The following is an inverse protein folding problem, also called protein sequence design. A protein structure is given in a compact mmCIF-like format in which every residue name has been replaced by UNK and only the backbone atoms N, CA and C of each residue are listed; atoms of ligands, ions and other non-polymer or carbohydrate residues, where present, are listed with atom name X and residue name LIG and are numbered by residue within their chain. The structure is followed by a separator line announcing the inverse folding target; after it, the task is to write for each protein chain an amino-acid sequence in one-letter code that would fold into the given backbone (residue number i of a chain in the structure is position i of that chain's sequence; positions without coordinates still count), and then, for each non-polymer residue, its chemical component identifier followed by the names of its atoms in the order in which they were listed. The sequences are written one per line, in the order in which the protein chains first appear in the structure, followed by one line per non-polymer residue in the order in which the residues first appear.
data_IF_496746088172
#
_entry.id   IF_496746088172
#
_cell.length_a   1.000
_cell.length_b   1.000
_cell.length_c   1.000
_cell.angle_alpha   90.00
_cell.angle_beta   90.00
_cell.angle_gamma   90.00
#
_symmetry.space_group_name_H-M   'P 1'
#
loop_
_entity.id
_entity.type
_entity.pdbx_description
1 polymer ?
#
# COMPACT_ATOMS: atom_id res chain seq x y z
N UNK A 1 7.54 -33.63 61.52
CA UNK A 1 7.75 -32.67 60.56
C UNK A 1 9.09 -32.28 60.71
N UNK A 2 10.37 -32.82 60.91
CA UNK A 2 11.68 -32.36 60.66
C UNK A 2 12.09 -33.82 59.44
N UNK A 3 11.22 -34.63 59.27
CA UNK A 3 12.38 -35.44 58.11
C UNK A 3 11.61 -35.26 56.70
N UNK A 4 10.84 -33.88 56.13
CA UNK A 4 11.10 -33.53 54.94
C UNK A 4 12.05 -32.55 54.46
N UNK A 5 12.56 -31.71 55.04
CA UNK A 5 13.66 -30.94 55.12
C UNK A 5 15.10 -31.28 54.48
N UNK A 6 15.37 -31.96 54.40
CA UNK A 6 16.70 -33.01 54.45
C UNK A 6 16.89 -33.42 53.18
N UNK A 7 15.86 -33.31 52.66
CA UNK A 7 15.97 -34.43 50.51
C UNK A 7 16.08 -32.67 49.85
N UNK A 8 16.39 -31.64 50.73
CA UNK A 8 16.38 -30.71 49.48
C UNK A 8 18.01 -30.59 48.27
N UNK A 9 17.51 -31.18 47.20
CA UNK A 9 18.76 -30.48 46.57
C UNK A 9 18.33 -29.25 46.16
N UNK A 10 19.60 -28.45 46.44
CA UNK A 10 19.04 -26.95 46.15
C UNK A 10 20.28 -26.29 45.08
N UNK A 11 20.00 -24.92 44.76
CA UNK A 11 20.95 -24.32 43.89
C UNK A 11 21.05 -23.34 44.72
N UNK A 12 22.62 -23.38 44.98
CA UNK A 12 23.20 -22.24 46.05
C UNK A 12 24.26 -21.30 45.23
N UNK A 13 24.43 -20.23 45.35
CA UNK A 13 25.10 -19.07 44.79
C UNK A 13 26.30 -19.32 45.76
N UNK A 14 27.63 -19.92 45.39
CA UNK A 14 28.61 -19.57 46.53
C UNK A 14 29.96 -18.76 46.55
N UNK A 15 29.70 -17.77 46.75
CA UNK A 15 31.55 -17.02 46.66
C UNK A 15 32.38 -17.75 47.12
N UNK A 16 33.49 -18.11 46.62
CA UNK A 16 34.40 -18.91 47.17
C UNK A 16 35.69 -17.63 47.75
N UNK A 17 35.82 -17.92 49.33
CA UNK A 17 36.30 -16.68 49.89
C UNK A 17 37.78 -16.38 49.69
N UNK A 18 38.30 -16.13 48.04
CA UNK A 18 39.62 -15.61 47.86
C UNK A 18 38.81 -14.04 47.55
N UNK A 19 39.58 -13.06 48.28
CA UNK A 19 39.05 -11.71 47.65
C UNK A 19 39.20 -11.43 46.54
N UNK A 20 39.67 -12.23 45.53
CA UNK A 20 39.61 -11.98 43.94
C UNK A 20 39.25 -12.95 43.40
N UNK A 21 38.30 -13.99 44.19
CA UNK A 21 37.58 -15.28 42.88
C UNK A 21 36.31 -14.76 42.55
N UNK A 22 36.24 -15.67 41.06
CA UNK A 22 35.08 -15.30 40.96
C UNK A 22 33.79 -16.25 41.04
N UNK A 23 32.85 -15.71 41.13
CA UNK A 23 31.38 -16.49 41.63
C UNK A 23 30.90 -17.55 41.08
N UNK A 24 30.98 -19.04 41.95
CA UNK A 24 30.46 -20.28 41.18
C UNK A 24 29.38 -20.64 41.26
N UNK A 25 28.41 -21.20 40.60
CA UNK A 25 27.37 -21.41 41.03
C UNK A 25 27.31 -22.61 41.65
N UNK A 26 26.78 -23.11 42.42
CA UNK A 26 26.88 -24.80 42.97
C UNK A 26 25.05 -25.33 43.12
N UNK A 27 24.98 -26.33 42.59
CA UNK A 27 24.21 -27.57 42.69
C UNK A 27 24.48 -28.47 43.62
N UNK A 28 24.13 -28.40 44.76
CA UNK A 28 24.08 -29.19 46.00
C UNK A 28 23.39 -30.02 46.33
N UNK A 29 23.54 -31.10 46.36
CA UNK A 29 22.30 -32.29 47.16
C UNK A 29 23.44 -32.60 48.21
N UNK A 30 22.72 -32.97 49.67
CA UNK A 30 23.05 -33.14 50.67
C UNK A 30 22.33 -33.94 51.63
N UNK A 31 22.73 -35.06 52.02
CA UNK A 31 21.83 -35.71 52.86
C UNK A 31 22.26 -36.12 54.48
N UNK A 32 21.51 -36.61 55.40
CA UNK A 32 22.14 -36.30 56.61
C UNK A 32 22.15 -37.16 56.98
N UNK A 33 23.68 -37.87 58.02
CA UNK A 33 24.14 -39.40 58.08
C UNK A 33 23.57 -39.51 59.76
N UNK A 34 23.20 -40.30 60.10
CA UNK A 34 23.23 -40.84 61.79
C UNK A 34 23.55 -42.26 61.83
N UNK A 35 24.11 -42.65 63.54
CA UNK A 35 24.68 -43.67 63.18
C UNK A 35 23.49 -44.42 64.02
N UNK A 36 23.89 -45.96 64.12
CA UNK A 36 23.06 -46.97 64.38
C UNK A 36 21.69 -47.15 65.25
N UNK A 37 22.77 -45.67 66.59
CA UNK A 37 21.88 -45.24 67.90
C UNK A 37 20.77 -44.14 67.13
N UNK A 38 20.92 -43.37 66.23
CA UNK A 38 19.74 -42.42 65.37
C UNK A 38 20.91 -41.14 66.25
N UNK A 39 21.75 -40.81 66.49
CA UNK A 39 22.39 -39.86 66.67
C UNK A 39 23.05 -39.37 65.59
N UNK A 40 23.05 -37.86 64.87
CA UNK A 40 23.41 -37.15 63.99
C UNK A 40 25.06 -36.93 64.05
N UNK A 41 25.48 -37.38 62.89
CA UNK A 41 27.02 -37.48 62.26
C UNK A 41 27.37 -37.11 61.47
N UNK A 42 26.41 -36.03 60.84
CA UNK A 42 26.96 -34.64 59.77
C UNK A 42 26.06 -35.11 58.57
N UNK A 43 26.56 -34.02 57.85
CA UNK A 43 25.84 -34.05 55.87
C UNK A 43 26.46 -34.84 55.23
N UNK A 44 26.37 -36.05 54.40
CA UNK A 44 27.15 -36.27 53.51
C UNK A 44 26.51 -35.83 51.85
N UNK A 45 26.78 -34.84 50.88
CA UNK A 45 26.35 -34.29 49.79
C UNK A 45 27.32 -33.92 48.85
N UNK A 46 27.04 -33.76 47.31
CA UNK A 46 27.33 -33.90 46.48
C UNK A 46 27.43 -32.28 45.92
N UNK A 47 28.50 -31.72 45.16
CA UNK A 47 28.09 -30.34 45.18
C UNK A 47 28.73 -30.27 43.44
N UNK A 48 27.94 -30.09 42.65
CA UNK A 48 28.22 -29.54 40.88
C UNK A 48 28.53 -28.05 40.96
N UNK A 49 29.27 -27.68 40.11
CA UNK A 49 29.66 -26.51 40.01
C UNK A 49 28.92 -26.38 38.57
N UNK A 50 27.50 -25.89 38.07
CA UNK A 50 27.29 -25.27 37.22
C UNK A 50 27.26 -23.95 36.68
N UNK A 51 28.36 -23.09 36.71
CA UNK A 51 28.64 -21.57 36.69
C UNK A 51 27.96 -21.64 35.05
N UNK A 52 29.62 -21.98 34.82
CA UNK A 52 29.34 -22.61 32.82
C UNK A 52 27.96 -22.48 32.03
N UNK A 53 27.21 -23.38 32.53
CA UNK A 53 25.92 -24.11 32.42
C UNK A 53 24.58 -22.89 32.49
N UNK A 54 24.43 -21.99 33.37
CA UNK A 54 23.59 -21.01 33.95
C UNK A 54 23.87 -19.97 32.84
N UNK A 55 24.87 -19.68 32.57
CA UNK A 55 26.00 -19.09 31.80
C UNK A 55 25.07 -18.89 30.51
N UNK A 56 25.61 -20.12 30.29
CA UNK A 56 24.81 -20.63 28.74
C UNK A 56 23.34 -20.43 28.35
N UNK A 57 22.74 -20.92 29.83
CA UNK A 57 20.95 -20.77 29.71
C UNK A 57 20.77 -19.69 29.99
N UNK A 58 20.93 -18.50 30.54
CA UNK A 58 21.33 -17.06 30.43
C UNK A 58 21.23 -16.36 29.17
N UNK A 59 22.08 -16.37 28.74
CA UNK A 59 22.64 -16.38 27.02
C UNK A 59 21.27 -16.80 26.30
N UNK A 60 21.22 -17.83 26.01
CA UNK A 60 20.60 -18.56 25.05
C UNK A 60 18.99 -17.92 25.46
N UNK A 61 18.67 -17.81 26.42
CA UNK A 61 17.07 -16.98 26.93
C UNK A 61 17.14 -15.53 26.44
N UNK A 62 18.11 -14.71 26.20
CA UNK A 62 18.47 -13.55 26.22
C UNK A 62 18.63 -13.88 24.58
N UNK A 63 19.26 -14.55 23.84
CA UNK A 63 18.85 -14.65 22.69
C UNK A 63 17.20 -14.88 21.97
N UNK A 64 17.06 -16.10 22.02
CA UNK A 64 15.00 -15.96 22.76
C UNK A 64 14.73 -14.71 22.10
N UNK A 65 14.77 -13.84 23.94
CA UNK A 65 14.02 -13.03 23.52
C UNK A 65 14.30 -11.39 23.05
N UNK A 66 15.38 -11.78 22.50
CA UNK A 66 16.11 -10.99 21.42
C UNK A 66 15.16 -11.20 19.95
N UNK A 67 15.21 -12.69 19.90
CA UNK A 67 14.77 -12.77 18.51
C UNK A 67 13.15 -12.98 18.13
N UNK A 68 12.63 -12.85 19.66
CA UNK A 68 10.92 -12.65 19.79
C UNK A 68 10.90 -11.19 19.09
N UNK A 69 11.61 -9.94 19.75
CA UNK A 69 11.37 -8.74 19.37
C UNK A 69 11.10 -8.46 18.43
N UNK A 70 12.77 -9.11 17.89
CA UNK A 70 12.76 -8.74 16.39
C UNK A 70 11.60 -9.65 15.20
N UNK A 71 11.37 -10.39 15.56
CA UNK A 71 10.47 -11.00 14.60
C UNK A 71 9.15 -10.29 14.61
N UNK A 72 8.68 -9.60 15.98
CA UNK A 72 7.54 -8.86 16.19
C UNK A 72 7.71 -7.19 15.28
N UNK A 73 9.29 -6.70 15.52
CA UNK A 73 9.69 -5.60 14.58
C UNK A 73 9.29 -5.40 12.83
N UNK A 74 10.36 -7.08 12.89
CA UNK A 74 9.96 -6.75 11.44
C UNK A 74 8.75 -7.63 10.87
N UNK A 75 7.74 -7.72 11.43
CA UNK A 75 6.24 -7.71 10.78
C UNK A 75 5.77 -6.54 10.59
N UNK A 76 6.15 -5.99 11.91
CA UNK A 76 5.37 -4.68 11.85
C UNK A 76 6.47 -3.64 10.75
N UNK A 77 7.18 -3.70 10.21
CA UNK A 77 7.69 -3.07 9.25
C UNK A 77 7.38 -3.67 7.90
N UNK A 78 7.21 -5.04 7.83
CA UNK A 78 7.02 -5.25 6.74
C UNK A 78 5.24 -5.02 6.09
N UNK A 79 4.27 -4.87 7.18
CA UNK A 79 3.01 -4.93 6.78
C UNK A 79 3.26 -3.02 6.32
N UNK A 80 4.16 -2.21 7.14
CA UNK A 80 4.23 -1.09 6.87
C UNK A 80 4.46 -0.60 5.49
N UNK A 81 5.33 -1.65 4.59
CA UNK A 81 6.16 -1.26 3.47
C UNK A 81 4.99 -1.91 2.27
N UNK A 82 4.48 -2.67 2.92
CA UNK A 82 3.22 -3.49 1.98
C UNK A 82 1.98 -2.32 1.53
N UNK A 83 1.90 -1.83 2.34
CA UNK A 83 1.02 -0.69 2.90
C UNK A 83 1.39 0.43 1.65
N UNK A 84 2.56 1.05 1.84
CA UNK A 84 3.15 1.97 1.10
C UNK A 84 3.29 1.69 0.33
N UNK A 85 3.82 0.79 -0.23
CA UNK A 85 3.94 -0.19 -1.94
C UNK A 85 2.18 -0.25 -2.60
N UNK A 86 1.45 -0.62 -1.92
CA UNK A 86 0.03 -0.32 -2.48
C UNK A 86 -0.33 0.93 -2.66
N UNK A 87 0.11 2.37 -1.87
CA UNK A 87 -0.25 3.70 -2.07
C UNK A 87 0.33 3.88 -3.24
N UNK A 88 1.73 3.60 -3.40
CA UNK A 88 2.89 4.09 -4.63
C UNK A 88 2.26 3.59 -6.12
N UNK A 89 1.39 2.15 -5.84
CA UNK A 89 1.40 1.79 -6.83
C UNK A 89 0.02 2.51 -7.53
N UNK A 90 -0.56 2.88 -6.29
CA UNK A 90 -1.95 3.68 -7.31
C UNK A 90 -1.85 4.99 -7.55
N UNK A 91 -0.99 5.68 -6.86
CA UNK A 91 -0.18 7.24 -7.19
C UNK A 91 -0.04 7.28 -8.48
N UNK A 92 0.70 5.82 -9.13
CA UNK A 92 1.89 5.59 -10.34
C UNK A 92 0.27 5.47 -11.48
N UNK A 93 -0.45 4.52 -10.88
CA UNK A 93 -1.67 4.38 -11.62
C UNK A 93 -2.83 5.79 -12.36
N UNK A 94 -2.80 6.45 -11.17
CA UNK A 94 -3.49 7.68 -11.48
C UNK A 94 -3.09 8.85 -12.10
N UNK A 95 -1.03 8.97 -12.04
CA UNK A 95 -0.12 9.68 -12.85
C UNK A 95 -0.30 9.36 -14.57
N UNK A 96 -0.30 7.52 -14.30
CA UNK A 96 -0.68 7.41 -15.81
C UNK A 96 -1.81 7.64 -16.73
N UNK A 97 -3.28 7.38 -15.86
CA UNK A 97 -4.20 7.87 -16.26
C UNK A 97 -4.52 9.46 -16.59
N UNK A 98 -3.99 10.09 -16.13
CA UNK A 98 -3.71 11.73 -15.91
C UNK A 98 -2.98 11.79 -17.31
N UNK A 99 -2.00 11.50 -17.49
CA UNK A 99 -1.17 11.64 -18.71
C UNK A 99 -1.71 10.58 -20.10
N UNK A 100 -2.38 9.94 -19.59
CA UNK A 100 -3.45 9.42 -20.97
C UNK A 100 -4.61 10.66 -21.05
N UNK A 101 -5.09 11.17 -19.92
CA UNK A 101 -6.72 11.66 -20.32
C UNK A 101 -6.19 13.05 -21.14
N UNK A 102 -4.92 13.75 -20.66
CA UNK A 102 -4.38 15.09 -21.58
C UNK A 102 -4.10 14.57 -22.46
N UNK A 103 -3.50 13.27 -23.21
CA UNK A 103 -4.10 13.29 -24.84
C UNK A 103 -4.60 13.32 -25.42
N UNK A 104 -5.94 12.47 -24.65
CA UNK A 104 -6.98 12.49 -25.24
C UNK A 104 -7.67 13.59 -25.68
N UNK A 105 -7.58 14.23 -24.60
CA UNK A 105 -8.26 15.86 -24.33
C UNK A 105 -7.67 16.66 -25.61
N UNK A 106 -6.67 16.58 -25.67
CA UNK A 106 -5.80 17.34 -27.16
C UNK A 106 -6.51 16.87 -28.21
N UNK A 107 -6.11 15.17 -28.46
CA UNK A 107 -6.72 14.70 -29.42
C UNK A 107 -8.27 14.99 -30.25
N UNK A 108 -9.31 15.15 -29.35
CA UNK A 108 -10.47 15.62 -29.01
C UNK A 108 -10.70 16.80 -29.35
N UNK A 109 -9.80 17.98 -28.48
CA UNK A 109 -10.00 19.56 -29.09
C UNK A 109 -9.80 19.95 -30.23
N UNK A 110 -8.77 18.70 -30.56
CA UNK A 110 -8.24 19.12 -32.30
C UNK A 110 -9.13 19.46 -33.30
N UNK A 111 -10.23 18.20 -33.40
CA UNK A 111 -11.14 18.42 -34.39
C UNK A 111 -12.51 19.23 -34.13
N UNK A 112 -12.51 19.45 -32.95
CA UNK A 112 -13.24 20.82 -32.57
C UNK A 112 -12.87 21.67 -32.69
N UNK A 113 -11.73 21.95 -32.36
CA UNK A 113 -11.43 23.42 -33.04
C UNK A 113 -11.24 23.88 -34.29
N UNK A 114 -10.49 22.54 -35.33
CA UNK A 114 -11.16 23.01 -36.53
C UNK A 114 -12.53 22.80 -37.03
N UNK A 115 -13.40 21.82 -36.52
CA UNK A 115 -15.12 22.67 -36.89
C UNK A 115 -15.85 23.78 -36.60
N UNK A 116 -14.63 24.66 -35.19
CA UNK A 116 -15.19 25.82 -34.91
C UNK A 116 -14.51 27.09 -35.61
N UNK A 117 -13.53 26.27 -36.29
CA UNK A 117 -12.69 27.69 -36.56
C UNK A 117 -12.95 27.98 -38.26
N UNK A 118 -13.93 26.65 -38.93
CA UNK A 118 -14.84 26.26 -40.29
C UNK A 118 -15.72 27.45 -40.09
N UNK A 119 -16.71 27.08 -38.99
CA UNK A 119 -17.96 27.79 -39.07
C UNK A 119 -18.09 29.72 -39.59
N UNK A 120 -17.29 30.26 -39.10
CA UNK A 120 -17.24 31.72 -39.25
C UNK A 120 -17.15 31.96 -40.27
N UNK A 121 -15.71 31.63 -40.85
CA UNK A 121 -15.83 31.78 -43.20
C UNK A 121 -16.56 31.35 -43.69
N UNK A 122 -17.45 29.87 -43.05
CA UNK A 122 -18.28 29.23 -43.60
C UNK A 122 -19.67 30.19 -44.10
N UNK A 123 -19.93 30.75 -42.87
CA UNK A 123 -20.74 31.70 -42.75
C UNK A 123 -20.85 33.47 -43.08
N UNK A 124 -19.58 33.54 -43.51
CA UNK A 124 -19.30 34.43 -44.40
C UNK A 124 -19.41 34.35 -45.84
N UNK A 125 -19.25 32.80 -46.41
CA UNK A 125 -19.33 32.45 -47.97
C UNK A 125 -20.80 32.23 -48.42
N UNK A 126 -21.78 32.01 -47.06
CA UNK A 126 -23.02 31.96 -47.15
C UNK A 126 -23.96 33.02 -47.49
N UNK A 127 -23.34 33.82 -46.74
CA UNK A 127 -23.82 35.47 -46.72
C UNK A 127 -23.30 36.23 -48.01
N UNK A 128 -22.25 35.79 -48.44
CA UNK A 128 -21.63 36.79 -49.69
C UNK A 128 -22.43 35.76 -50.68
N UNK A 129 -22.75 34.76 -50.83
CA UNK A 129 -23.87 33.95 -51.38
C UNK A 129 -25.10 34.61 -52.09
N UNK A 130 -25.73 34.57 -50.62
CA UNK A 130 -26.88 35.04 -49.90
C UNK A 130 -27.02 36.48 -50.71
N UNK A 131 -26.07 37.13 -50.63
CA UNK A 131 -25.73 38.51 -50.98
C UNK A 131 -26.22 38.67 -52.72
N UNK A 132 -25.53 37.52 -53.20
CA UNK A 132 -24.95 37.83 -54.62
C UNK A 132 -26.33 37.51 -55.19
N UNK A 133 -26.68 36.20 -54.73
CA UNK A 133 -28.48 35.78 -55.17
C UNK A 133 -29.32 36.84 -55.22
N UNK A 134 -29.32 37.95 -53.83
CA UNK A 134 -30.16 38.73 -53.79
C UNK A 134 -29.93 40.00 -54.92
N UNK A 135 -28.61 40.47 -55.01
CA UNK A 135 -28.35 41.06 -56.23
C UNK A 135 -29.02 41.16 -57.73
N UNK A 136 -28.12 39.57 -58.23
CA UNK A 136 -29.03 38.73 -59.84
C UNK A 136 -30.47 38.95 -59.58
N UNK A 137 -31.62 38.54 -58.47
CA UNK A 137 -32.54 38.82 -58.35
C UNK A 137 -33.18 40.69 -59.22
N UNK A 138 -32.46 41.52 -57.94
CA UNK A 138 -32.99 43.00 -58.03
C UNK A 138 -32.83 43.29 -59.84
N UNK A 139 -31.35 43.03 -60.44
CA UNK A 139 -30.96 43.23 -61.49
C UNK A 139 -31.65 42.50 -62.44
N UNK A 140 -32.32 41.52 -62.68
CA UNK A 140 -32.56 40.78 -63.48
C UNK A 140 -34.45 40.36 -63.05
N UNK A 141 -35.49 41.21 -63.35
CA UNK A 141 -36.69 40.79 -62.70
C UNK A 141 -37.61 39.34 -63.41
N UNK A 142 -36.91 39.50 -64.64
CA UNK A 142 -37.14 38.19 -65.22
C UNK A 142 -36.37 37.28 -65.52
N UNK A 143 -35.62 36.58 -64.66
CA UNK A 143 -34.96 34.91 -65.12
C UNK A 143 -35.67 33.83 -65.79
N UNK A 144 -34.26 33.61 -66.61
CA UNK A 144 -34.32 32.55 -67.93
C UNK A 144 -35.84 31.53 -67.10
N UNK A 145 -36.40 30.67 -67.99
CA UNK A 145 -37.67 30.28 -68.13
C UNK A 145 -37.12 28.65 -66.82
N UNK A 146 -35.90 28.34 -67.17
CA UNK A 146 -35.30 27.30 -66.47
C UNK A 146 -34.98 27.58 -65.25
N UNK A 147 -34.42 28.72 -64.68
CA UNK A 147 -34.59 29.12 -63.30
C UNK A 147 -35.85 29.04 -62.47
N UNK A 148 -37.13 29.76 -63.46
CA UNK A 148 -38.13 30.12 -63.12
C UNK A 148 -38.69 28.76 -62.51
N UNK A 149 -38.60 27.51 -63.72
CA UNK A 149 -39.40 26.37 -63.02
C UNK A 149 -38.54 25.40 -62.01
N UNK A 150 -37.28 26.08 -61.86
CA UNK A 150 -36.48 25.58 -60.37
C UNK A 150 -37.03 26.04 -59.23
N UNK A 151 -37.54 27.55 -59.36
CA UNK A 151 -37.98 27.95 -58.01
C UNK A 151 -39.16 27.40 -57.93
N UNK A 152 -40.12 27.47 -58.60
CA UNK A 152 -41.21 26.77 -58.86
C UNK A 152 -41.39 25.32 -58.25
N UNK A 153 -40.79 24.27 -58.65
CA UNK A 153 -40.49 23.70 -58.19
C UNK A 153 -40.45 23.34 -57.07
N UNK A 154 -39.53 24.16 -56.20
CA UNK A 154 -39.20 24.16 -54.54
C UNK A 154 -40.36 25.03 -53.81
N UNK A 155 -41.30 25.84 -54.30
CA UNK A 155 -42.50 26.14 -54.38
C UNK A 155 -43.80 25.15 -53.60
N UNK A 156 -43.40 24.14 -54.52
CA UNK A 156 -44.85 22.93 -54.75
C UNK A 156 -44.33 22.26 -53.45
N UNK A 157 -43.10 21.64 -53.33
CA UNK A 157 -42.77 20.61 -52.21
C UNK A 157 -43.10 21.38 -50.87
N UNK A 158 -42.70 22.42 -50.73
CA UNK A 158 -43.40 23.04 -49.43
C UNK A 158 -44.48 22.77 -49.13
N UNK A 159 -45.81 23.26 -50.04
CA UNK A 159 -47.11 23.17 -49.94
C UNK A 159 -47.71 22.19 -49.60
N UNK A 160 -47.69 20.58 -49.91
CA UNK A 160 -47.45 19.78 -49.81
C UNK A 160 -47.33 18.76 -49.08
N UNK A 161 -46.26 19.48 -48.20
CA UNK A 161 -45.88 18.72 -46.26
C UNK A 161 -46.52 19.52 -45.45
N UNK A 162 -47.76 21.15 -45.51
CA UNK A 162 -48.11 21.16 -44.97
C UNK A 162 -50.22 20.51 -44.64
N UNK A 163 -50.22 19.54 -45.40
CA UNK A 163 -51.30 18.70 -45.36
C UNK A 163 -50.77 17.19 -44.89
N UNK A 164 -50.19 17.22 -43.46
CA UNK A 164 -50.70 15.78 -42.41
C UNK A 164 -50.44 16.06 -41.17
#
# INVERSE_FOLDING_TARGET
MFEEAIRNTGIFTISTGEPQGYPIVLEISASPIFDAQGVWQGYRGIARDITERKRTEKTLRQSEAQCLVKAQELELILDELKTTQAQLVQKAKMASLGQLLAGVTHEINNPVGFIYSNIEPAMEYLEDLLRLITLYQKSNPTPSAEIQNHIQLRSCTKKSCRLN
#
